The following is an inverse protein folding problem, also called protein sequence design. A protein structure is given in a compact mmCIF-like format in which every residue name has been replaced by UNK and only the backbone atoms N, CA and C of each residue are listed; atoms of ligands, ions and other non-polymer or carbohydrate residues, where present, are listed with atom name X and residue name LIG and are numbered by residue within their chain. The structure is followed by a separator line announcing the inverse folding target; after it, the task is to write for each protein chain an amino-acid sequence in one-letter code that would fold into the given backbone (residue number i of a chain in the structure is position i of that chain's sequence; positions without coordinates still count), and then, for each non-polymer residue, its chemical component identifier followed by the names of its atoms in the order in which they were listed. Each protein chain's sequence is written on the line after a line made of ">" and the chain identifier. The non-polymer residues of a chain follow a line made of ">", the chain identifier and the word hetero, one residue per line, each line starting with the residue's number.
data_IF_696537106600
#
_entry.id   IF_696537106600
#
_cell.length_a   1.000
_cell.length_b   1.000
_cell.length_c   1.000
_cell.angle_alpha   90.00
_cell.angle_beta   90.00
_cell.angle_gamma   90.00
#
_symmetry.space_group_name_H-M   'P 1'
#
loop_
_entity.id
_entity.type
_entity.pdbx_description
1 polymer ?
#
# COMPACT_ATOMS: atom_id res chain seq x y z
N UNK A 1 -55.76 -11.18 -32.60
CA UNK A 1 -54.96 -11.68 -30.79
C UNK A 1 -53.79 -10.65 -31.11
N UNK A 2 -53.25 -9.98 -30.39
CA UNK A 2 -51.86 -9.44 -30.31
C UNK A 2 -51.22 -9.85 -29.20
N UNK A 3 -50.48 -10.87 -29.61
CA UNK A 3 -49.23 -11.32 -28.53
C UNK A 3 -48.41 -10.39 -28.11
N UNK A 4 -48.54 -9.65 -27.00
CA UNK A 4 -47.74 -9.00 -26.25
C UNK A 4 -46.54 -9.21 -26.37
N UNK A 5 -45.53 -9.20 -27.47
CA UNK A 5 -43.88 -9.81 -26.97
C UNK A 5 -43.55 -8.53 -26.01
N UNK A 6 -43.54 -9.07 -24.82
CA UNK A 6 -42.58 -8.58 -23.45
C UNK A 6 -41.28 -9.14 -23.76
N UNK A 7 -40.67 -7.91 -24.16
CA UNK A 7 -38.90 -8.21 -24.27
C UNK A 7 -39.38 -7.61 -22.77
N UNK A 8 -38.41 -8.61 -21.77
CA UNK A 8 -38.03 -8.78 -20.98
C UNK A 8 -36.23 -7.92 -21.35
N UNK A 9 -36.05 -6.86 -21.24
CA UNK A 9 -34.91 -6.35 -21.29
C UNK A 9 -33.93 -6.31 -19.95
N UNK A 10 -33.80 -7.65 -19.71
CA UNK A 10 -32.48 -8.17 -18.74
C UNK A 10 -31.68 -7.17 -19.18
N UNK A 11 -32.07 -5.99 -18.42
CA UNK A 11 -30.63 -5.11 -17.95
C UNK A 11 -29.71 -5.79 -17.05
N UNK A 12 -28.72 -6.37 -17.96
CA UNK A 12 -27.67 -6.75 -17.39
C UNK A 12 -27.21 -5.48 -16.48
N UNK A 13 -27.15 -5.05 -15.35
CA UNK A 13 -26.33 -4.07 -14.83
C UNK A 13 -24.59 -5.20 -14.35
N UNK A 14 -23.75 -4.51 -15.64
CA UNK A 14 -22.93 -4.77 -15.22
C UNK A 14 -22.31 -4.19 -14.33
N UNK A 15 -22.20 -4.64 -12.92
CA UNK A 15 -21.65 -4.18 -11.69
C UNK A 15 -19.77 -4.40 -12.08
N UNK A 16 -19.68 -2.99 -12.50
CA UNK A 16 -18.41 -2.82 -13.02
C UNK A 16 -17.48 -3.15 -11.76
N UNK A 17 -16.95 -3.68 -11.19
CA UNK A 17 -16.21 -3.63 -9.85
C UNK A 17 -14.96 -2.65 -9.93
N UNK A 18 -14.78 -1.45 -10.12
CA UNK A 18 -13.60 -0.37 -10.11
C UNK A 18 -12.54 -0.64 -9.23
N UNK A 19 -11.09 -1.13 -9.62
CA UNK A 19 -10.15 -0.92 -8.24
C UNK A 19 -10.16 0.71 -8.36
N UNK A 20 -10.15 0.89 -6.63
CA UNK A 20 -9.83 2.33 -5.97
C UNK A 20 -8.51 1.91 -5.92
N UNK A 21 -7.42 3.08 -6.06
CA UNK A 21 -6.18 2.82 -5.23
C UNK A 21 -6.26 4.32 -4.85
N UNK A 22 -5.68 4.57 -3.32
CA UNK A 22 -4.98 5.85 -2.58
C UNK A 22 -3.69 5.58 -2.52
N UNK A 23 -3.25 6.80 -3.18
CA UNK A 23 -1.67 7.14 -3.16
C UNK A 23 -1.31 7.90 -1.60
N UNK A 24 -0.52 7.57 -0.98
CA UNK A 24 0.39 8.84 0.08
C UNK A 24 1.67 8.63 -0.40
N UNK A 25 2.33 9.66 -0.14
CA UNK A 25 3.83 10.13 -0.21
C UNK A 25 4.68 10.68 0.79
N UNK A 26 5.50 10.55 1.34
CA UNK A 26 6.06 11.15 2.70
C UNK A 26 7.87 11.55 1.54
N UNK A 27 7.86 12.79 1.15
CA UNK A 27 9.37 12.92 1.04
C UNK A 27 10.45 13.90 2.30
N UNK A 28 11.53 13.27 2.44
CA UNK A 28 12.32 14.10 3.29
C UNK A 28 13.70 14.36 2.80
N UNK A 29 13.89 14.91 1.87
CA UNK A 29 14.72 15.44 1.35
C UNK A 29 14.69 14.15 -0.32
N UNK A 30 16.02 13.55 -0.07
CA UNK A 30 16.16 12.50 -1.42
C UNK A 30 15.51 10.99 -0.93
N UNK A 31 15.35 10.95 0.32
CA UNK A 31 14.12 9.94 0.47
C UNK A 31 12.88 9.90 0.46
N UNK A 32 12.54 9.06 -0.30
CA UNK A 32 10.75 9.01 -0.77
C UNK A 32 10.38 7.84 -0.87
N UNK A 33 9.14 7.99 0.36
CA UNK A 33 8.43 6.98 0.72
C UNK A 33 6.99 7.14 -0.22
N UNK A 34 6.37 5.68 -0.99
CA UNK A 34 5.18 5.63 -0.85
C UNK A 34 4.33 4.68 -0.47
N UNK A 35 3.23 4.72 -0.30
CA UNK A 35 2.02 4.13 -0.05
C UNK A 35 1.03 3.98 -0.55
N UNK A 36 0.84 2.88 -1.50
CA UNK A 36 -0.58 2.67 -2.09
C UNK A 36 -1.55 1.73 -1.59
N UNK A 37 -2.64 1.78 -1.74
CA UNK A 37 -3.59 0.89 -1.25
C UNK A 37 -4.59 0.81 -2.08
N UNK A 38 -4.94 -0.55 -2.58
CA UNK A 38 -6.04 -0.67 -3.36
C UNK A 38 -6.69 -1.21 -3.17
N UNK A 39 -8.12 -1.43 -3.10
CA UNK A 39 -9.59 -1.92 -2.63
C UNK A 39 -10.32 -2.37 -4.28
N UNK A 40 -10.28 -3.60 -4.04
CA UNK A 40 -11.01 -4.01 -5.29
C UNK A 40 -12.08 -5.33 -4.61
N UNK A 41 -13.73 -4.43 -4.76
CA UNK A 41 -14.32 -5.87 -4.10
C UNK A 41 -14.22 -5.36 -2.17
N UNK A 42 -14.24 -6.80 -1.80
CA UNK A 42 -13.66 -7.09 -0.40
C UNK A 42 -12.23 -7.08 -0.04
N UNK A 43 -11.45 -7.29 -1.62
CA UNK A 43 -9.77 -7.50 -1.21
C UNK A 43 -9.43 -6.26 -1.72
N UNK A 44 -8.26 -6.01 -0.20
CA UNK A 44 -7.86 -4.95 -0.02
C UNK A 44 -5.97 -5.16 -0.09
N UNK A 45 -5.28 -4.65 -1.06
CA UNK A 45 -3.78 -4.69 -1.43
C UNK A 45 -2.81 -3.44 -1.04
N UNK A 46 -1.76 -3.53 -0.03
CA UNK A 46 -1.06 -2.66 0.19
C UNK A 46 0.50 -2.96 -0.62
N UNK A 47 1.09 -1.94 -0.77
CA UNK A 47 2.19 -1.87 -1.33
C UNK A 47 2.78 -0.60 -1.04
N UNK A 48 4.23 -1.22 -0.42
CA UNK A 48 4.84 -0.08 0.02
C UNK A 48 6.34 0.12 -0.35
N UNK A 49 6.76 1.18 -0.90
CA UNK A 49 7.91 1.52 -1.75
C UNK A 49 8.63 2.62 -0.69
N UNK A 50 9.95 2.41 -0.96
CA UNK A 50 11.03 3.33 -0.15
C UNK A 50 12.30 3.34 -1.97
N UNK A 51 12.76 4.97 -1.90
CA UNK A 51 13.89 5.00 -2.45
C UNK A 51 14.45 6.13 -2.08
N UNK A 52 15.25 5.62 -1.87
CA UNK A 52 16.83 6.69 -1.68
C UNK A 52 18.07 7.35 -2.59
N UNK A 53 17.72 8.29 -3.45
CA UNK A 53 19.20 8.58 -4.07
C UNK A 53 19.93 9.72 -3.49
N UNK A 54 21.09 9.63 -2.98
CA UNK A 54 21.74 10.66 -2.23
C UNK A 54 22.66 11.45 -3.18
N UNK A 55 21.92 12.56 -2.43
CA UNK A 55 22.69 13.82 -3.14
C UNK A 55 24.09 14.45 -3.38
N UNK A 56 24.90 15.44 -3.83
CA UNK A 56 26.15 15.84 -4.04
C UNK A 56 26.58 16.15 -2.18
N UNK A 57 25.24 16.39 -1.54
CA UNK A 57 25.31 17.03 -0.44
C UNK A 57 25.65 15.37 0.75
N UNK A 58 25.25 14.17 0.18
CA UNK A 58 24.80 13.35 1.20
C UNK A 58 25.96 12.80 0.87
N UNK A 59 27.49 12.98 1.13
CA UNK A 59 28.46 11.97 0.55
C UNK A 59 28.66 10.56 1.40
N UNK A 60 29.28 9.84 0.83
CA UNK A 60 29.20 8.22 1.64
C UNK A 60 28.11 7.59 1.88
N UNK A 61 27.14 8.04 1.37
CA UNK A 61 25.72 7.22 1.28
C UNK A 61 25.44 6.21 -0.08
N UNK A 62 25.30 5.41 0.04
CA UNK A 62 24.51 4.57 -1.21
C UNK A 62 23.02 4.43 -1.26
N UNK A 63 22.94 4.71 -2.58
CA UNK A 63 21.14 4.61 -2.89
C UNK A 63 20.56 3.02 -2.56
N UNK A 64 19.34 3.13 -2.19
CA UNK A 64 18.89 1.82 -2.06
C UNK A 64 17.26 2.14 -2.42
N UNK A 65 16.46 1.03 -2.99
CA UNK A 65 15.18 0.81 -2.81
C UNK A 65 15.02 -0.20 -2.74
N UNK A 66 13.80 -0.20 -2.22
CA UNK A 66 13.29 -1.58 -1.74
C UNK A 66 11.46 -1.43 -2.17
N UNK A 67 10.69 -2.62 -2.18
CA UNK A 67 9.12 -2.38 -2.38
C UNK A 67 8.35 -4.20 -1.81
N UNK A 68 7.70 -4.21 -1.25
CA UNK A 68 6.63 -4.81 -0.56
C UNK A 68 5.49 -4.71 -1.11
N UNK A 69 4.85 -5.69 -0.97
CA UNK A 69 3.27 -5.92 -1.16
C UNK A 69 2.65 -7.20 -0.95
N UNK A 70 1.38 -6.83 -0.64
CA UNK A 70 0.80 -8.27 -0.19
C UNK A 70 -0.90 -7.79 0.06
N UNK A 71 -1.67 -8.66 0.17
CA UNK A 71 -2.87 -8.33 0.65
C UNK A 71 -3.19 -8.30 2.03
N UNK A 72 -4.02 -7.08 2.76
CA UNK A 72 -4.16 -6.56 3.31
C UNK A 72 -5.61 -6.97 4.17
N UNK A 73 -5.33 -7.03 5.69
CA UNK A 73 -6.83 -6.84 6.61
C UNK A 73 -7.18 -5.75 7.15
N UNK A 74 -8.41 -5.50 7.16
CA UNK A 74 -8.94 -4.17 7.51
C UNK A 74 -9.26 -4.90 9.49
N UNK A 75 -8.07 -3.93 10.05
CA UNK A 75 -8.47 -4.38 11.80
C UNK A 75 -9.19 -3.41 12.04
N UNK A 76 -9.03 -2.52 12.03
CA UNK A 76 -10.30 -1.52 12.34
C UNK A 76 -10.58 -0.38 10.97
N UNK A 77 -11.43 0.27 11.58
CA UNK A 77 -11.79 1.45 10.17
C UNK A 77 -10.74 2.20 10.18
N UNK A 78 -9.77 2.36 10.88
CA UNK A 78 -8.56 3.13 10.24
C UNK A 78 -7.00 2.32 10.67
N UNK A 79 -7.24 1.19 10.70
CA UNK A 79 -5.60 0.23 10.59
C UNK A 79 -5.94 -1.03 9.55
N UNK A 80 -5.07 -0.98 8.98
CA UNK A 80 -4.77 -2.05 7.81
C UNK A 80 -3.29 -2.88 8.50
N UNK A 81 -3.17 -3.81 8.50
CA UNK A 81 -2.13 -5.06 8.43
C UNK A 81 -2.03 -5.46 7.10
N UNK A 82 -0.72 -5.45 6.27
CA UNK A 82 -0.20 -6.48 4.97
C UNK A 82 0.57 -7.83 5.70
N UNK A 83 0.78 -8.55 5.45
CA UNK A 83 1.72 -9.46 5.84
C UNK A 83 2.17 -10.37 4.50
N UNK A 84 3.66 -10.32 4.56
CA UNK A 84 4.21 -10.72 3.68
C UNK A 84 5.15 -12.01 4.14
N UNK A 85 5.20 -13.37 3.87
CA UNK A 85 5.56 -14.30 4.36
C UNK A 85 7.38 -13.93 3.34
N UNK A 86 8.29 -14.33 4.01
CA UNK A 86 9.72 -14.28 3.44
C UNK A 86 10.02 -15.78 3.11
N UNK A 87 10.15 -16.05 1.64
CA UNK A 87 10.33 -16.93 1.14
C UNK A 87 11.12 -17.93 1.41
N UNK A 88 11.00 -19.64 1.46
CA UNK A 88 11.83 -20.61 1.79
C UNK A 88 11.72 -20.16 3.78
N UNK A 89 10.88 -19.42 4.68
CA UNK A 89 11.55 -19.33 6.20
C UNK A 89 9.87 -19.28 6.60
N UNK A 90 9.85 -19.42 8.42
CA UNK A 90 8.24 -19.30 8.74
C UNK A 90 8.61 -17.85 9.07
N UNK A 91 9.33 -17.14 8.86
CA UNK A 91 9.51 -15.61 8.95
C UNK A 91 8.35 -15.03 8.26
N UNK A 92 7.07 -13.92 8.86
CA UNK A 92 6.36 -12.97 8.19
C UNK A 92 6.99 -11.79 8.76
N UNK A 93 6.88 -10.64 7.32
CA UNK A 93 7.17 -9.23 7.71
C UNK A 93 5.70 -8.72 8.26
N UNK A 94 5.39 -7.86 8.53
CA UNK A 94 4.30 -7.10 8.85
C UNK A 94 4.14 -5.72 8.63
N UNK A 95 3.57 -5.50 7.72
CA UNK A 95 3.18 -3.75 7.37
C UNK A 95 1.90 -3.12 8.33
N UNK A 96 2.10 -2.38 9.30
CA UNK A 96 0.90 -1.78 10.04
C UNK A 96 0.14 -0.29 9.26
N UNK A 97 -1.10 -0.09 8.73
CA UNK A 97 -1.01 1.31 8.12
C UNK A 97 -1.97 2.18 9.08
N UNK A 98 -1.86 2.53 9.70
CA UNK A 98 -2.90 4.10 10.41
C UNK A 98 -3.08 4.87 9.87
N UNK A 99 -4.43 4.71 9.24
CA UNK A 99 -4.88 6.32 8.40
C UNK A 99 -4.98 7.23 9.38
N UNK A 100 -4.86 8.39 8.85
CA UNK A 100 -5.22 9.86 9.82
C UNK A 100 -6.15 10.62 8.83
N UNK A 101 -6.70 12.04 9.65
CA UNK A 101 -7.49 12.38 8.39
C UNK A 101 -6.81 12.64 7.18
N UNK A 102 -5.49 13.28 6.74
CA UNK A 102 -5.08 13.92 5.99
C UNK A 102 -3.86 12.53 5.51
N UNK A 103 -3.90 11.50 5.89
CA UNK A 103 -2.63 10.85 5.19
C UNK A 103 -2.78 9.24 5.79
N UNK A 104 -1.72 8.89 6.20
CA UNK A 104 -1.11 7.80 6.94
C UNK A 104 0.56 7.43 7.55
N UNK A 105 0.28 6.50 8.32
CA UNK A 105 1.61 5.97 9.45
C UNK A 105 2.02 4.74 8.98
N UNK A 106 2.90 4.40 8.75
CA UNK A 106 3.35 3.22 8.43
C UNK A 106 4.33 2.56 9.58
N UNK A 107 4.05 1.31 10.02
CA UNK A 107 4.93 0.55 11.12
C UNK A 107 5.79 -0.30 10.56
N UNK A 108 6.56 -1.21 10.48
CA UNK A 108 6.84 -2.50 10.08
C UNK A 108 7.32 -3.41 11.58
N UNK A 109 7.40 -5.00 10.86
CA UNK A 109 7.93 -5.82 11.81
C UNK A 109 9.36 -5.96 11.64
N UNK A 110 10.45 -6.78 12.63
CA UNK A 110 11.99 -6.27 12.60
C UNK A 110 12.09 -7.51 11.31
N UNK A 111 11.16 -8.69 10.86
CA UNK A 111 10.99 -8.91 9.50
C UNK A 111 11.55 -8.86 8.36
N UNK A 112 10.29 -7.28 8.53
CA UNK A 112 10.64 -6.64 7.28
C UNK A 112 12.37 -6.45 6.79
N UNK A 113 13.40 -6.52 7.48
CA UNK A 113 14.28 -6.44 7.49
C UNK A 113 14.92 -6.69 6.45
N UNK A 114 14.09 -8.58 6.24
CA UNK A 114 14.72 -9.17 4.98
C UNK A 114 14.60 -8.30 3.63
N UNK A 115 12.91 -7.16 3.59
CA UNK A 115 12.77 -6.73 2.08
C UNK A 115 13.78 -5.47 2.04
N UNK A 116 13.49 -4.48 3.10
CA UNK A 116 14.72 -3.52 3.08
C UNK A 116 15.28 -3.03 4.63
N UNK A 117 16.37 -3.00 4.67
CA UNK A 117 17.04 -2.72 5.98
C UNK A 117 17.77 -1.14 5.48
N UNK A 118 17.85 -0.53 7.29
CA UNK A 118 18.94 0.45 7.16
C UNK A 118 17.87 2.07 6.51
N UNK A 119 18.26 2.66 6.04
CA UNK A 119 17.86 3.78 5.67
C UNK A 119 16.25 3.70 4.62
N UNK A 120 16.33 2.44 3.78
CA UNK A 120 15.28 2.34 2.89
C UNK A 120 14.30 1.04 4.02
N UNK A 121 14.03 1.16 4.94
CA UNK A 121 12.96 0.65 5.55
C UNK A 121 11.67 1.39 5.01
N UNK A 122 10.59 0.52 5.58
CA UNK A 122 9.50 0.45 5.19
C UNK A 122 8.70 1.80 6.27
N UNK A 123 8.80 1.65 7.59
CA UNK A 123 8.21 2.62 8.44
C UNK A 123 8.51 3.72 8.47
N UNK A 124 7.52 5.07 8.47
CA UNK A 124 7.50 6.50 8.86
C UNK A 124 8.52 6.70 9.93
N UNK A 125 8.24 6.47 11.03
CA UNK A 125 8.63 6.32 12.16
C UNK A 125 8.07 7.48 12.66
N UNK A 126 6.81 7.25 12.65
CA UNK A 126 5.69 8.13 13.43
C UNK A 126 5.65 9.35 12.14
N UNK A 127 6.45 9.56 10.65
CA UNK A 127 5.83 10.69 10.06
C UNK A 127 4.77 10.56 9.67
N UNK A 128 3.87 11.28 9.21
CA UNK A 128 2.62 10.96 8.20
C UNK A 128 3.30 10.84 6.79
N UNK A 129 2.24 10.11 5.95
CA UNK A 129 2.94 10.36 4.93
C UNK A 129 1.17 11.06 4.02
N UNK A 130 1.15 11.96 3.13
CA UNK A 130 0.02 12.68 3.00
C UNK A 130 -0.22 11.88 1.52
N UNK A 131 -1.84 11.80 2.05
CA UNK A 131 -2.56 11.26 0.46
C UNK A 131 -2.50 12.35 -0.47
N UNK A 132 -2.34 12.00 -1.91
CA UNK A 132 -2.07 12.59 -2.77
C UNK A 132 -2.71 12.50 -4.06
N UNK A 133 -3.87 11.06 -3.79
CA UNK A 133 -4.50 10.46 -4.65
C UNK A 133 -5.67 9.41 -4.20
#
# INVERSE_FOLDING_TARGET
>A
MKKKLFLAMAMLVSTSTFAATDHYILRDGSHVQHLKITTFGKDITVSADVDFEPNSAETGRHSCSAQVSGEAKKISDTELVMKKHIEGEARICSITVKLTPNGAKLDQSEECGYFAAGICHFASDGKELVKIQ
#
